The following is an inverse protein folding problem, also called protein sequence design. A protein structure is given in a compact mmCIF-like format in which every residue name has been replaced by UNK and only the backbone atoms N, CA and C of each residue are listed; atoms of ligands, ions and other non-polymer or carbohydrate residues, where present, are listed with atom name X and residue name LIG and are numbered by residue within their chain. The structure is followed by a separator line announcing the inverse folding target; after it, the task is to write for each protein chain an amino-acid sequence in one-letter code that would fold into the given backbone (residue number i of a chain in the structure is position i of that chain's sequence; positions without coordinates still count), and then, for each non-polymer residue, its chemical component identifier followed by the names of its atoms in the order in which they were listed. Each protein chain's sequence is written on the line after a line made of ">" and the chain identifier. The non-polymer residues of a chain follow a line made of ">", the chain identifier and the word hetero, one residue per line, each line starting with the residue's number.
data_IF_673935018557
#
_entry.id   IF_673935018557
#
_cell.length_a   1.000
_cell.length_b   1.000
_cell.length_c   1.000
_cell.angle_alpha   90.00
_cell.angle_beta   90.00
_cell.angle_gamma   90.00
#
_symmetry.space_group_name_H-M   'P 1'
#
loop_
_entity.id
_entity.type
_entity.pdbx_description
1 polymer ?
#
# COMPACT_ATOMS: atom_id res chain seq x y z
N UNK A 1 5.76 -95.00 -52.47
CA UNK A 1 5.49 -93.32 -53.13
C UNK A 1 6.66 -92.67 -52.79
N UNK A 2 7.36 -92.78 -54.08
CA UNK A 2 8.67 -92.36 -54.72
C UNK A 2 8.72 -90.91 -54.96
N UNK A 3 8.96 -89.85 -54.34
CA UNK A 3 8.76 -88.64 -54.57
C UNK A 3 10.62 -88.31 -55.45
N UNK A 4 10.67 -88.58 -56.80
CA UNK A 4 11.35 -87.85 -57.48
C UNK A 4 11.48 -86.14 -57.56
N UNK A 5 11.93 -85.43 -56.81
CA UNK A 5 11.99 -84.23 -57.50
C UNK A 5 13.23 -83.70 -57.49
N UNK A 6 13.59 -83.63 -58.94
CA UNK A 6 14.60 -83.25 -59.75
C UNK A 6 14.57 -81.88 -59.91
N UNK A 7 15.58 -80.78 -59.26
CA UNK A 7 15.81 -79.56 -58.79
C UNK A 7 15.68 -78.53 -59.96
N UNK A 8 15.36 -79.24 -61.41
CA UNK A 8 14.62 -79.11 -62.59
C UNK A 8 13.12 -78.82 -63.46
N UNK A 9 12.32 -80.01 -62.53
CA UNK A 9 11.11 -80.32 -63.10
C UNK A 9 9.95 -79.49 -62.55
N UNK A 10 9.91 -78.90 -64.36
CA UNK A 10 8.90 -77.78 -63.85
C UNK A 10 7.31 -78.23 -63.31
N UNK A 11 7.16 -79.70 -63.66
CA UNK A 11 5.66 -80.39 -63.20
C UNK A 11 6.16 -81.40 -61.76
N UNK A 12 5.20 -81.19 -61.05
CA UNK A 12 5.18 -82.53 -59.90
C UNK A 12 3.99 -83.53 -60.52
N UNK A 13 4.44 -84.55 -60.62
CA UNK A 13 3.60 -86.21 -61.34
C UNK A 13 3.11 -87.10 -59.93
N UNK A 14 2.09 -87.30 -59.92
CA UNK A 14 1.80 -88.44 -59.16
C UNK A 14 1.24 -89.85 -59.75
N UNK A 15 1.47 -91.00 -59.79
CA UNK A 15 1.21 -92.20 -60.72
C UNK A 15 -0.25 -92.81 -59.59
N UNK A 16 -1.04 -93.30 -60.46
CA UNK A 16 -2.23 -93.96 -59.61
C UNK A 16 -1.77 -95.10 -60.76
N UNK A 17 -2.04 -96.31 -60.15
CA UNK A 17 -2.03 -97.83 -60.50
C UNK A 17 -3.45 -98.53 -60.49
N UNK A 18 -4.22 -97.81 -61.96
CA UNK A 18 -5.10 -98.68 -62.03
C UNK A 18 -5.30 -100.45 -62.10
N UNK A 19 -6.24 -100.75 -61.24
CA UNK A 19 -6.42 -102.04 -61.49
C UNK A 19 -7.84 -102.28 -61.51
N UNK A 20 -8.44 -103.43 -62.51
CA UNK A 20 -9.64 -103.74 -62.45
C UNK A 20 -9.59 -104.89 -61.84
N UNK A 21 -10.44 -104.97 -60.84
CA UNK A 21 -10.84 -106.55 -59.73
C UNK A 21 -11.85 -106.85 -60.55
N UNK A 22 -11.67 -108.68 -61.47
CA UNK A 22 -13.16 -109.31 -61.68
C UNK A 22 -13.84 -109.93 -60.70
N UNK A 23 -15.46 -110.19 -61.26
CA UNK A 23 -16.29 -110.63 -60.30
C UNK A 23 -15.82 -111.61 -59.06
N UNK A 24 -14.55 -112.52 -59.41
CA UNK A 24 -14.58 -113.73 -58.82
C UNK A 24 -12.97 -113.00 -57.97
N UNK A 25 -12.69 -112.00 -57.84
CA UNK A 25 -12.17 -111.23 -56.60
C UNK A 25 -10.64 -111.11 -57.40
N UNK A 26 -9.96 -111.44 -58.66
CA UNK A 26 -8.48 -111.20 -59.09
C UNK A 26 -8.50 -110.01 -59.77
N UNK A 27 -7.77 -109.24 -58.88
CA UNK A 27 -7.20 -107.97 -59.14
C UNK A 27 -5.71 -107.77 -60.58
N UNK A 28 -6.24 -107.07 -61.58
CA UNK A 28 -5.02 -106.89 -63.06
C UNK A 28 -4.80 -106.00 -63.37
N UNK A 29 -3.74 -105.26 -63.04
CA UNK A 29 -2.75 -104.04 -63.72
C UNK A 29 -3.66 -104.25 -65.16
N UNK A 30 -4.30 -102.59 -65.01
CA UNK A 30 -4.68 -101.95 -66.35
C UNK A 30 -3.64 -100.79 -67.16
N UNK A 31 -3.28 -100.45 -66.20
CA UNK A 31 -2.79 -99.20 -66.44
C UNK A 31 -1.89 -98.15 -65.59
N UNK A 32 -1.81 -97.34 -65.73
CA UNK A 32 -0.99 -96.02 -64.62
C UNK A 32 -1.59 -95.15 -65.09
N UNK A 33 -2.03 -94.38 -64.50
CA UNK A 33 -2.23 -92.89 -64.38
C UNK A 33 -1.38 -92.20 -64.01
N UNK A 34 -1.18 -91.17 -64.75
CA UNK A 34 -0.22 -89.83 -64.05
C UNK A 34 -0.94 -88.67 -64.29
N UNK A 35 -0.69 -88.16 -62.98
CA UNK A 35 -1.16 -86.71 -63.30
C UNK A 35 -0.07 -85.77 -62.67
N UNK A 36 -0.09 -84.87 -63.70
CA UNK A 36 0.72 -83.89 -63.48
C UNK A 36 0.33 -82.64 -63.22
N UNK A 37 1.30 -81.90 -62.52
CA UNK A 37 0.83 -80.14 -61.80
C UNK A 37 2.17 -79.49 -61.91
N UNK A 38 1.46 -78.66 -63.06
CA UNK A 38 2.42 -77.41 -63.13
C UNK A 38 2.69 -76.24 -62.09
N UNK A 39 4.36 -76.58 -61.39
CA UNK A 39 4.90 -75.98 -60.43
C UNK A 39 4.71 -74.65 -60.25
N UNK A 40 4.39 -73.67 -61.70
CA UNK A 40 4.67 -72.50 -61.67
C UNK A 40 2.64 -71.81 -61.50
N UNK A 41 2.02 -72.56 -61.81
CA UNK A 41 0.42 -72.53 -61.56
C UNK A 41 0.34 -72.22 -60.39
N UNK A 42 0.95 -73.69 -59.67
CA UNK A 42 0.09 -73.25 -57.84
C UNK A 42 1.13 -72.25 -57.58
N UNK A 43 2.48 -71.99 -57.25
CA UNK A 43 3.01 -70.99 -56.91
C UNK A 43 2.71 -69.36 -57.63
N UNK A 44 2.21 -69.60 -58.59
CA UNK A 44 1.25 -68.11 -58.99
C UNK A 44 0.21 -68.00 -58.39
N UNK A 45 -0.65 -68.74 -58.24
CA UNK A 45 -2.27 -69.14 -56.90
C UNK A 45 -1.92 -68.82 -56.20
N UNK A 46 -0.66 -69.04 -55.58
CA UNK A 46 -0.61 -69.22 -53.97
C UNK A 46 0.48 -67.60 -53.52
N UNK A 47 0.96 -67.08 -54.31
CA UNK A 47 1.66 -65.77 -54.39
C UNK A 47 -0.39 -64.70 -54.73
N UNK A 48 -0.38 -65.02 -55.17
CA UNK A 48 -1.58 -64.04 -55.70
C UNK A 48 -2.62 -64.28 -54.37
N UNK A 49 -2.73 -65.43 -54.36
CA UNK A 49 -3.92 -65.28 -53.09
C UNK A 49 -2.93 -64.76 -51.49
N UNK A 50 -1.96 -65.24 -51.07
CA UNK A 50 -1.05 -64.17 -50.12
C UNK A 50 -0.81 -62.80 -50.49
N UNK A 51 -0.99 -62.26 -51.57
CA UNK A 51 -0.94 -61.08 -52.07
C UNK A 51 -2.46 -60.31 -51.89
N UNK A 52 -3.00 -60.80 -52.12
CA UNK A 52 -4.89 -60.51 -51.73
C UNK A 52 -5.12 -60.43 -50.26
N UNK A 53 -4.57 -61.55 -49.48
CA UNK A 53 -4.56 -61.83 -48.20
C UNK A 53 -3.41 -60.45 -47.35
N UNK A 54 -2.88 -60.30 -47.59
CA UNK A 54 -1.91 -59.13 -47.30
C UNK A 54 -2.38 -57.57 -47.53
N UNK A 55 -2.79 -57.39 -48.59
CA UNK A 55 -3.52 -56.31 -48.87
C UNK A 55 -4.86 -55.67 -48.19
N UNK A 56 -5.74 -57.05 -48.17
CA UNK A 56 -6.71 -57.04 -47.17
C UNK A 56 -6.64 -56.83 -45.89
N UNK A 57 -5.95 -57.94 -45.56
CA UNK A 57 -5.27 -57.63 -43.66
C UNK A 57 -5.19 -56.14 -43.40
N UNK A 58 -4.27 -55.28 -44.89
CA UNK A 58 -3.41 -53.95 -44.31
C UNK A 58 -4.98 -53.29 -44.33
N UNK A 59 -5.35 -53.13 -45.62
CA UNK A 59 -6.54 -52.63 -45.68
C UNK A 59 -7.73 -51.86 -44.27
N UNK A 60 -7.94 -53.34 -43.83
CA UNK A 60 -8.76 -54.00 -42.46
C UNK A 60 -8.07 -52.72 -41.47
N UNK A 61 -6.40 -53.10 -41.13
CA UNK A 61 -5.94 -52.75 -40.15
C UNK A 61 -5.72 -51.35 -40.19
N UNK A 62 -5.72 -50.59 -41.47
CA UNK A 62 -5.88 -49.09 -41.31
C UNK A 62 -7.07 -48.74 -41.77
N UNK A 63 -8.17 -49.47 -41.33
CA UNK A 63 -9.58 -48.74 -41.35
C UNK A 63 -9.78 -48.62 -40.11
N UNK A 64 -8.91 -50.05 -39.34
CA UNK A 64 -9.38 -50.11 -37.67
C UNK A 64 -8.56 -48.74 -36.78
N UNK A 65 -7.62 -48.40 -37.62
CA UNK A 65 -6.62 -47.52 -37.07
C UNK A 65 -7.11 -46.08 -36.99
N UNK A 66 -8.26 -45.82 -38.36
CA UNK A 66 -8.89 -44.85 -38.67
C UNK A 66 -10.05 -44.39 -37.56
N UNK A 67 -10.90 -46.01 -37.54
CA UNK A 67 -11.95 -45.44 -36.28
C UNK A 67 -11.27 -45.42 -35.01
N UNK A 68 -10.45 -46.00 -34.82
CA UNK A 68 -9.49 -45.66 -33.51
C UNK A 68 -9.61 -43.93 -33.40
N UNK A 69 -8.54 -43.91 -34.21
CA UNK A 69 -8.08 -42.72 -34.27
C UNK A 69 -9.23 -41.38 -34.06
N UNK A 70 -10.46 -41.58 -34.74
CA UNK A 70 -11.50 -40.67 -34.66
C UNK A 70 -12.55 -40.65 -33.15
N UNK A 71 -12.39 -42.42 -32.98
CA UNK A 71 -13.24 -42.46 -31.45
C UNK A 71 -12.34 -41.78 -30.59
N UNK A 72 -10.90 -41.54 -30.19
CA UNK A 72 -10.59 -41.30 -29.63
C UNK A 72 -10.09 -39.23 -29.34
N UNK A 73 -10.13 -39.28 -30.86
CA UNK A 73 -10.19 -37.46 -30.89
C UNK A 73 -11.50 -36.93 -30.50
N UNK A 74 -12.40 -37.46 -30.78
CA UNK A 74 -13.83 -37.49 -30.43
C UNK A 74 -14.78 -37.14 -28.73
N UNK A 75 -13.70 -38.60 -28.26
CA UNK A 75 -14.10 -39.23 -27.16
C UNK A 75 -13.33 -38.38 -25.77
N UNK A 76 -12.63 -38.12 -26.11
CA UNK A 76 -11.20 -37.58 -25.18
C UNK A 76 -10.75 -36.37 -25.64
N UNK A 77 -10.07 -36.42 -27.04
CA UNK A 77 -9.18 -35.09 -27.17
C UNK A 77 -10.26 -33.52 -27.36
N UNK A 78 -11.66 -33.93 -27.91
CA UNK A 78 -12.52 -32.56 -27.76
C UNK A 78 -13.06 -32.12 -26.80
N UNK A 79 -13.36 -33.00 -25.91
CA UNK A 79 -13.72 -32.44 -24.11
C UNK A 79 -12.37 -31.80 -23.56
N UNK A 80 -11.18 -32.40 -23.51
CA UNK A 80 -10.25 -31.98 -23.27
C UNK A 80 -10.00 -30.52 -23.24
N UNK A 81 -9.69 -30.69 -24.72
CA UNK A 81 -9.45 -29.31 -25.63
C UNK A 81 -10.65 -27.98 -25.27
N UNK A 82 -11.87 -28.54 -25.29
CA UNK A 82 -12.68 -27.28 -24.66
C UNK A 82 -12.46 -27.30 -22.94
N UNK A 83 -12.67 -28.12 -22.01
CA UNK A 83 -12.09 -27.80 -20.66
C UNK A 83 -11.33 -26.57 -20.74
N UNK A 84 -9.71 -27.22 -21.39
CA UNK A 84 -8.50 -26.28 -21.47
C UNK A 84 -9.14 -24.86 -22.30
N UNK A 85 -9.57 -24.40 -22.92
CA UNK A 85 -10.04 -23.67 -23.35
C UNK A 85 -10.61 -22.72 -22.33
N UNK A 86 -11.73 -23.29 -22.09
CA UNK A 86 -12.81 -22.78 -20.35
C UNK A 86 -12.34 -22.53 -19.47
N UNK A 87 -10.40 -23.00 -19.06
CA UNK A 87 -10.05 -22.80 -17.84
C UNK A 87 -8.84 -21.54 -18.15
N UNK A 88 -8.56 -21.15 -19.66
CA UNK A 88 -7.34 -20.25 -20.43
C UNK A 88 -8.19 -19.02 -20.67
N UNK A 89 -9.65 -19.10 -20.40
CA UNK A 89 -10.28 -18.16 -20.28
C UNK A 89 -11.06 -17.34 -18.54
N UNK A 90 -10.66 -18.31 -17.79
CA UNK A 90 -10.74 -17.58 -16.17
C UNK A 90 -9.52 -16.47 -16.58
N UNK A 91 -10.50 -15.23 -16.22
CA UNK A 91 -9.58 -14.54 -15.47
C UNK A 91 -10.11 -14.00 -14.14
N UNK A 92 -9.22 -13.56 -13.30
CA UNK A 92 -10.06 -13.14 -12.11
C UNK A 92 -11.30 -11.95 -11.59
N UNK A 93 -11.09 -11.34 -13.55
CA UNK A 93 -11.72 -10.29 -13.54
C UNK A 93 -13.72 -10.91 -13.94
N UNK A 94 -13.20 -12.37 -14.54
CA UNK A 94 -14.21 -13.36 -14.71
C UNK A 94 -14.76 -14.53 -14.39
N UNK A 95 -14.60 -14.50 -13.17
CA UNK A 95 -14.96 -15.85 -12.06
C UNK A 95 -16.21 -16.09 -11.82
N UNK A 96 -17.25 -14.73 -12.87
CA UNK A 96 -18.33 -14.77 -12.25
C UNK A 96 -18.96 -15.95 -13.83
N UNK A 97 -18.07 -16.13 -14.36
CA UNK A 97 -18.80 -16.75 -15.76
C UNK A 97 -19.46 -18.23 -15.40
N UNK A 98 -19.87 -19.34 -16.42
CA UNK A 98 -20.73 -20.17 -16.40
C UNK A 98 -19.99 -21.37 -15.75
N UNK A 99 -20.69 -22.39 -14.51
CA UNK A 99 -19.96 -23.38 -14.17
C UNK A 99 -19.20 -24.12 -15.68
N UNK A 100 -17.97 -25.05 -15.34
CA UNK A 100 -17.75 -25.63 -16.62
C UNK A 100 -18.03 -26.43 -16.74
N UNK A 101 -18.78 -26.41 -17.61
CA UNK A 101 -19.87 -27.63 -18.00
C UNK A 101 -19.67 -28.86 -19.74
N UNK A 102 -19.64 -30.02 -19.42
CA UNK A 102 -18.98 -30.98 -20.74
C UNK A 102 -20.28 -31.02 -21.43
N UNK A 103 -20.44 -31.25 -22.41
CA UNK A 103 -21.75 -31.83 -23.37
C UNK A 103 -21.64 -32.95 -23.59
N UNK A 104 -21.10 -33.95 -22.89
CA UNK A 104 -21.11 -35.41 -23.25
C UNK A 104 -21.52 -35.62 -22.00
N UNK A 105 -22.42 -36.78 -21.71
CA UNK A 105 -22.69 -37.68 -20.57
C UNK A 105 -21.72 -38.94 -20.49
N UNK A 106 -20.65 -39.30 -21.23
CA UNK A 106 -20.05 -40.24 -21.43
C UNK A 106 -18.88 -40.96 -20.52
N UNK A 107 -18.57 -39.87 -19.66
CA UNK A 107 -17.20 -40.57 -19.11
C UNK A 107 -16.93 -40.01 -17.34
N UNK A 108 -17.21 -40.94 -16.77
CA UNK A 108 -17.48 -40.68 -14.99
C UNK A 108 -16.26 -39.66 -14.67
N UNK A 109 -15.25 -39.82 -15.14
CA UNK A 109 -13.87 -39.53 -14.59
C UNK A 109 -13.57 -37.62 -14.93
N UNK A 110 -14.35 -37.91 -16.58
CA UNK A 110 -14.47 -35.99 -17.26
C UNK A 110 -15.55 -35.28 -16.13
N UNK A 111 -16.50 -35.86 -15.92
CA UNK A 111 -17.41 -35.67 -14.52
C UNK A 111 -16.88 -34.85 -13.57
N UNK A 112 -16.41 -36.13 -13.02
CA UNK A 112 -15.56 -35.76 -11.78
C UNK A 112 -14.13 -34.78 -11.57
N UNK A 113 -13.63 -34.47 -12.63
CA UNK A 113 -12.59 -33.49 -13.07
C UNK A 113 -12.99 -32.21 -13.15
N UNK A 114 -14.37 -32.31 -13.97
CA UNK A 114 -15.04 -30.88 -14.25
C UNK A 114 -15.96 -30.39 -12.44
N UNK A 115 -16.59 -31.29 -11.74
CA UNK A 115 -16.53 -30.61 -10.18
C UNK A 115 -15.53 -30.34 -9.54
N UNK A 116 -14.50 -31.01 -9.49
CA UNK A 116 -13.19 -30.84 -8.92
C UNK A 116 -12.52 -29.29 -9.42
N UNK A 117 -12.83 -28.74 -10.70
CA UNK A 117 -12.35 -27.66 -11.15
C UNK A 117 -13.70 -26.72 -10.49
N UNK A 118 -14.60 -26.91 -10.89
CA UNK A 118 -16.34 -26.06 -10.13
C UNK A 118 -15.93 -25.63 -9.02
N UNK A 119 -15.57 -26.47 -8.14
CA UNK A 119 -15.03 -26.33 -6.65
C UNK A 119 -13.84 -25.55 -6.29
N UNK A 120 -12.97 -25.73 -7.26
CA UNK A 120 -11.62 -24.84 -6.81
C UNK A 120 -11.77 -23.36 -7.26
N UNK A 121 -12.58 -23.26 -8.21
CA UNK A 121 -12.61 -21.65 -8.51
C UNK A 121 -14.07 -21.46 -7.82
N UNK A 122 -14.65 -21.82 -7.24
CA UNK A 122 -15.83 -21.55 -5.96
C UNK A 122 -14.82 -21.31 -5.17
N UNK A 123 -14.02 -22.01 -4.28
CA UNK A 123 -13.21 -21.80 -3.37
C UNK A 123 -12.02 -20.68 -3.65
N UNK A 124 -11.36 -20.16 -4.32
CA UNK A 124 -10.67 -19.21 -5.18
C UNK A 124 -11.37 -17.71 -5.08
N UNK A 125 -12.80 -17.66 -5.99
CA UNK A 125 -13.74 -16.60 -5.91
C UNK A 125 -13.85 -16.37 -4.62
N UNK A 126 -14.34 -16.78 -3.88
CA UNK A 126 -14.79 -16.73 -1.88
C UNK A 126 -13.54 -16.23 -1.36
N UNK A 127 -12.32 -16.62 -1.53
CA UNK A 127 -10.89 -15.83 -1.13
C UNK A 127 -10.72 -14.53 -1.51
N UNK A 128 -10.60 -14.44 -2.61
CA UNK A 128 -10.81 -13.21 -3.85
C UNK A 128 -12.00 -11.93 -3.32
N UNK A 129 -12.99 -12.78 -2.89
CA UNK A 129 -13.95 -11.52 -2.13
C UNK A 129 -13.43 -11.75 -0.83
N UNK A 130 -13.10 -12.06 0.05
CA UNK A 130 -12.77 -12.00 1.38
C UNK A 130 -11.94 -10.94 1.54
N UNK A 131 -10.61 -11.60 0.63
CA UNK A 131 -9.36 -10.53 0.62
C UNK A 131 -9.79 -9.21 0.18
N UNK A 132 -10.59 -8.68 -0.67
CA UNK A 132 -10.91 -7.37 -1.13
C UNK A 132 -11.91 -7.00 -0.31
N UNK A 133 -12.86 -7.43 0.69
CA UNK A 133 -13.79 -7.35 1.42
C UNK A 133 -12.10 -6.43 2.71
N UNK A 134 -11.48 -7.47 2.97
CA UNK A 134 -9.94 -7.34 4.20
C UNK A 134 -9.52 -5.66 4.10
N UNK A 135 -9.05 -5.69 2.08
CA UNK A 135 -8.64 -4.81 2.42
C UNK A 135 -8.88 -3.45 2.23
N UNK A 136 -10.80 -3.36 1.77
CA UNK A 136 -11.50 -2.49 1.80
C UNK A 136 -11.33 -1.72 3.53
N UNK A 137 -12.08 -3.16 4.25
CA UNK A 137 -11.77 -2.51 5.75
C UNK A 137 -10.40 -1.96 6.42
N UNK A 138 -9.56 -2.76 6.30
CA UNK A 138 -7.98 -2.24 6.54
C UNK A 138 -7.72 -0.87 5.66
N UNK A 139 -8.26 -0.23 4.94
CA UNK A 139 -8.04 0.94 4.04
C UNK A 139 -8.63 1.64 5.28
N UNK A 140 -10.26 1.67 5.52
CA UNK A 140 -11.02 2.26 6.32
C UNK A 140 -10.57 2.62 7.50
N UNK A 141 -10.05 1.70 8.26
CA UNK A 141 -9.45 1.65 9.30
C UNK A 141 -8.13 2.64 9.26
N UNK A 142 -7.05 2.02 8.51
CA UNK A 142 -6.37 3.18 8.35
C UNK A 142 -6.24 4.39 8.06
N UNK A 143 -7.11 5.00 7.34
CA UNK A 143 -7.55 6.34 7.29
C UNK A 143 -8.23 7.25 8.51
N UNK A 144 -9.05 5.84 9.26
CA UNK A 144 -9.21 6.44 10.85
C UNK A 144 -8.21 6.52 11.98
N UNK A 145 -7.83 5.95 11.55
CA UNK A 145 -5.94 6.23 12.67
C UNK A 145 -5.17 7.36 11.91
N UNK A 146 -4.91 7.09 10.80
CA UNK A 146 -4.17 8.42 10.75
C UNK A 146 -5.12 9.92 10.78
N UNK A 147 -5.80 10.10 10.77
CA UNK A 147 -6.91 11.12 11.20
C UNK A 147 -7.25 11.06 12.70
N UNK A 148 -6.68 10.40 13.23
CA UNK A 148 -6.68 10.10 14.82
C UNK A 148 -5.54 10.68 15.11
N UNK A 149 -4.43 9.66 14.87
CA UNK A 149 -3.11 10.44 14.96
C UNK A 149 -2.58 12.05 14.25
N UNK A 150 -3.09 12.40 13.59
CA UNK A 150 -3.16 14.15 13.04
C UNK A 150 -3.68 14.69 14.24
N UNK A 151 -4.82 14.19 14.75
CA UNK A 151 -5.53 15.03 15.81
C UNK A 151 -4.73 15.84 17.14
N UNK A 152 -4.18 14.26 17.74
CA UNK A 152 -3.34 13.90 18.77
C UNK A 152 -2.59 14.63 18.91
N UNK A 153 -1.33 14.50 17.78
CA UNK A 153 -0.74 15.55 17.51
C UNK A 153 -0.62 16.93 17.63
N UNK A 154 -1.86 17.19 16.68
CA UNK A 154 -2.00 18.78 16.97
C UNK A 154 -2.50 19.06 18.34
N UNK A 155 -3.58 18.53 19.06
CA UNK A 155 -3.63 18.36 20.57
C UNK A 155 -2.37 19.05 21.19
N UNK A 156 -1.56 17.27 20.93
CA UNK A 156 0.06 17.17 22.09
C UNK A 156 0.79 18.40 21.75
N UNK A 157 0.54 19.54 20.49
CA UNK A 157 1.76 20.77 19.89
C UNK A 157 0.82 22.04 20.91
N UNK A 158 -0.67 21.89 20.68
CA UNK A 158 -1.28 23.02 21.24
C UNK A 158 -0.65 22.95 23.45
N UNK A 159 -1.06 21.90 23.82
CA UNK A 159 -1.11 21.38 24.95
C UNK A 159 0.62 21.70 25.46
N UNK A 160 1.84 21.36 24.68
CA UNK A 160 2.91 21.77 24.20
C UNK A 160 3.70 23.21 24.30
N UNK A 161 2.88 24.17 23.72
CA UNK A 161 3.28 25.13 23.15
C UNK A 161 2.56 26.42 23.44
N UNK A 162 1.35 26.11 23.87
CA UNK A 162 0.47 27.07 24.35
C UNK A 162 0.33 27.48 25.68
N UNK A 163 -0.31 28.15 26.52
CA UNK A 163 -0.26 28.69 27.54
C UNK A 163 -2.04 28.45 28.10
N UNK A 164 -2.59 27.99 29.02
CA UNK A 164 -3.92 27.27 28.87
C UNK A 164 -4.95 28.53 29.16
N UNK A 165 -4.23 29.57 29.69
CA UNK A 165 -4.76 30.22 30.52
C UNK A 165 -5.02 31.37 30.08
N UNK A 166 -4.16 31.76 28.91
CA UNK A 166 -3.85 32.87 28.37
C UNK A 166 -4.50 32.92 26.96
N UNK A 167 -3.99 31.54 26.41
CA UNK A 167 -4.22 31.26 25.05
C UNK A 167 -2.91 31.72 23.72
N UNK A 168 -1.75 31.87 24.81
CA UNK A 168 -0.68 32.43 24.05
C UNK A 168 0.35 31.59 24.37
N UNK A 169 1.32 31.45 23.38
CA UNK A 169 2.88 31.14 23.54
C UNK A 169 3.06 30.85 25.11
N UNK A 170 3.21 29.95 25.53
CA UNK A 170 3.90 29.26 26.77
C UNK A 170 5.45 29.46 26.72
N UNK A 171 6.64 28.98 27.97
CA UNK A 171 7.28 29.12 28.11
C UNK A 171 8.81 28.68 27.13
N UNK A 172 7.75 27.12 26.95
CA UNK A 172 8.42 26.57 25.79
C UNK A 172 8.78 27.28 24.28
N UNK A 173 7.45 27.42 23.89
CA UNK A 173 7.19 27.81 22.54
C UNK A 173 7.93 28.93 22.29
N UNK A 174 8.38 30.58 23.81
CA UNK A 174 9.20 31.23 23.62
C UNK A 174 10.62 31.20 23.75
N UNK A 175 10.97 30.04 24.35
CA UNK A 175 11.93 29.69 24.53
C UNK A 175 12.76 29.37 22.67
N UNK A 176 11.93 27.98 22.02
CA UNK A 176 12.44 27.66 20.45
C UNK A 176 12.36 28.92 19.84
N UNK A 177 11.10 29.91 20.20
CA UNK A 177 11.22 31.34 19.06
C UNK A 177 12.30 32.20 19.54
N UNK A 178 12.67 32.03 20.81
CA UNK A 178 14.34 33.10 20.56
C UNK A 178 15.37 32.21 20.03
N UNK A 179 15.35 31.14 20.37
CA UNK A 179 16.67 30.34 19.55
C UNK A 179 16.38 30.12 18.01
N UNK A 180 15.15 30.46 17.39
CA UNK A 180 14.92 30.38 16.26
C UNK A 180 15.48 31.69 15.51
N UNK A 181 14.69 33.11 16.50
CA UNK A 181 15.22 34.54 15.70
C UNK A 181 17.15 34.67 15.55
N UNK A 182 17.52 34.40 16.88
CA UNK A 182 18.59 34.13 16.96
C UNK A 182 19.48 33.70 15.97
N UNK A 183 19.35 32.92 15.19
CA UNK A 183 20.02 32.03 14.22
C UNK A 183 19.76 33.03 12.86
N UNK A 184 18.32 33.18 12.88
CA UNK A 184 18.19 34.07 11.68
C UNK A 184 19.36 35.38 11.49
N UNK A 185 18.94 36.31 13.08
CA UNK A 185 19.50 37.39 13.07
C UNK A 185 20.98 36.84 12.75
N UNK A 186 21.85 36.40 13.21
CA UNK A 186 22.60 35.81 13.08
C UNK A 186 23.68 35.22 11.08
N UNK A 187 22.44 34.75 10.79
CA UNK A 187 22.81 34.59 9.34
C UNK A 187 22.21 35.84 8.67
N UNK A 188 21.68 36.42 8.67
CA UNK A 188 20.70 37.72 8.21
C UNK A 188 21.19 38.99 8.58
N UNK A 189 21.99 39.13 9.28
CA UNK A 189 22.17 39.98 10.15
C UNK A 189 21.22 41.27 10.17
N UNK A 190 20.10 40.61 10.66
CA UNK A 190 18.72 41.46 11.53
C UNK A 190 18.33 41.70 11.95
N UNK A 191 18.25 42.48 13.25
CA UNK A 191 17.55 43.00 14.52
C UNK A 191 16.44 42.22 15.07
N UNK A 192 16.29 41.90 15.86
CA UNK A 192 14.93 41.31 16.44
C UNK A 192 14.85 42.21 18.13
N UNK A 193 13.97 42.24 18.80
CA UNK A 193 13.98 43.19 19.92
C UNK A 193 13.32 42.27 21.06
N UNK A 194 13.45 41.97 22.36
CA UNK A 194 12.70 42.01 23.68
C UNK A 194 11.69 42.38 23.83
N UNK A 195 10.34 42.17 24.54
CA UNK A 195 9.96 43.27 25.65
C UNK A 195 9.51 42.42 26.54
N UNK A 196 10.14 42.50 27.95
CA UNK A 196 9.38 41.59 28.89
C UNK A 196 8.35 42.78 29.59
N UNK A 197 7.00 42.03 29.76
CA UNK A 197 6.07 42.78 30.41
C UNK A 197 5.24 42.14 31.38
N UNK A 198 5.50 43.16 32.54
CA UNK A 198 4.71 42.56 33.86
C UNK A 198 3.73 43.69 34.51
N UNK A 199 2.54 42.96 35.11
CA UNK A 199 1.65 43.33 35.67
C UNK A 199 1.59 44.24 36.72
N UNK A 200 1.68 45.32 36.74
CA UNK A 200 1.63 46.11 38.51
C UNK A 200 1.21 45.47 39.14
N UNK A 201 0.90 45.38 40.08
CA UNK A 201 0.35 44.78 41.47
C UNK A 201 -0.03 43.78 41.65
N UNK A 202 0.10 43.08 40.55
CA UNK A 202 -0.93 41.95 40.03
C UNK A 202 -1.03 41.16 41.67
N UNK A 203 -0.04 40.83 42.23
CA UNK A 203 0.06 40.10 43.72
C UNK A 203 -1.05 40.50 44.64
N UNK A 204 -1.16 42.10 44.68
CA UNK A 204 -2.70 42.85 45.28
C UNK A 204 -3.92 42.97 44.48
N UNK A 205 -3.67 42.36 43.05
CA UNK A 205 -4.96 41.80 43.08
C UNK A 205 -5.94 40.61 42.99
N UNK A 206 -4.64 39.76 43.37
CA UNK A 206 -5.14 38.04 43.63
C UNK A 206 -5.41 38.13 45.29
N UNK A 207 -4.44 39.01 45.89
CA UNK A 207 -5.00 39.11 47.02
C UNK A 207 -6.52 39.91 47.80
N UNK A 208 -6.84 40.86 47.16
CA UNK A 208 -8.23 41.71 47.39
C UNK A 208 -8.90 40.90 46.86
N UNK A 209 -9.29 40.37 45.26
CA UNK A 209 -10.37 40.04 44.33
C UNK A 209 -9.99 38.49 44.05
N UNK A 210 -9.43 37.82 45.17
CA UNK A 210 -8.84 36.76 44.79
C UNK A 210 -8.15 35.38 42.94
N UNK A 211 -7.38 34.94 43.05
CA UNK A 211 -7.00 33.92 42.17
C UNK A 211 -8.14 33.94 40.71
N UNK A 212 -9.20 33.72 40.84
CA UNK A 212 -10.17 33.89 39.68
C UNK A 212 -10.17 35.06 39.34
N UNK A 213 -10.18 36.38 39.87
CA UNK A 213 -10.30 37.59 39.29
C UNK A 213 -9.03 38.23 38.70
N UNK A 214 -7.85 37.72 39.09
CA UNK A 214 -6.21 37.93 38.67
C UNK A 214 -6.23 37.23 36.87
N UNK A 215 -7.32 35.57 37.26
CA UNK A 215 -6.75 34.64 35.71
C UNK A 215 -7.81 35.88 35.17
N UNK A 216 -9.00 36.57 34.99
CA UNK A 216 -9.47 37.08 34.01
C UNK A 216 -8.71 38.77 33.77
N UNK A 217 -8.32 38.97 34.90
CA UNK A 217 -6.80 39.90 34.25
C UNK A 217 -5.96 39.10 33.67
N UNK A 218 -5.23 38.75 33.68
CA UNK A 218 -3.90 37.49 32.57
C UNK A 218 -4.76 37.48 31.22
N UNK A 219 -6.12 37.20 31.25
CA UNK A 219 -6.62 36.74 30.11
C UNK A 219 -6.77 37.91 29.06
N UNK A 220 -7.08 39.19 29.99
CA UNK A 220 -7.81 39.88 29.36
C UNK A 220 -6.68 41.04 28.51
N UNK A 221 -5.78 40.80 29.42
CA UNK A 221 -4.13 41.30 28.95
C UNK A 221 -3.60 40.42 27.96
N UNK A 222 -3.79 39.50 28.03
CA UNK A 222 -3.40 38.34 27.22
C UNK A 222 -4.31 39.15 25.27
N UNK A 223 -5.81 39.27 25.57
CA UNK A 223 -6.35 39.49 24.46
C UNK A 223 -5.59 41.36 24.21
N UNK A 224 -5.54 42.13 24.79
CA UNK A 224 -5.01 43.54 24.57
C UNK A 224 -3.49 42.92 24.00
N UNK A 225 -2.59 41.86 24.15
CA UNK A 225 -1.28 42.03 23.47
C UNK A 225 -1.75 41.72 22.37
N UNK A 226 -2.78 40.80 22.12
CA UNK A 226 -2.94 40.45 20.82
C UNK A 226 -3.23 41.31 19.73
N UNK A 227 -4.31 42.12 20.30
CA UNK A 227 -4.62 43.13 19.31
C UNK A 227 -3.61 44.25 19.51
N UNK A 228 -2.73 44.66 19.95
CA UNK A 228 -1.68 45.55 19.73
C UNK A 228 -0.33 45.34 19.00
N UNK A 229 -0.06 44.10 18.97
CA UNK A 229 0.61 43.63 18.86
C UNK A 229 1.08 43.18 16.84
N UNK A 230 1.62 43.23 15.95
CA UNK A 230 1.74 42.58 15.01
C UNK A 230 1.32 41.28 14.40
N UNK A 231 1.13 40.42 13.34
CA UNK A 231 0.85 38.94 13.19
C UNK A 231 2.33 38.74 13.00
N UNK A 232 3.19 39.18 12.80
CA UNK A 232 5.02 38.17 13.09
C UNK A 232 5.67 38.40 14.51
N UNK A 233 4.75 39.26 14.94
CA UNK A 233 5.41 39.30 16.81
C UNK A 233 5.26 38.48 17.19
N UNK A 234 6.09 37.68 17.86
CA UNK A 234 5.32 36.25 18.69
C UNK A 234 5.86 36.57 20.36
N UNK A 235 4.25 36.58 20.83
CA UNK A 235 3.49 36.81 22.15
C UNK A 235 3.72 35.60 23.04
N UNK A 236 3.65 35.44 24.34
CA UNK A 236 3.74 34.48 25.13
C UNK A 236 3.40 34.86 26.63
N UNK A 237 3.30 34.03 27.34
CA UNK A 237 3.27 34.02 28.74
C UNK A 237 4.60 33.26 29.33
N UNK A 238 5.14 34.47 30.20
CA UNK A 238 6.89 33.69 30.60
C UNK A 238 6.71 33.47 31.53
N UNK A 239 6.35 33.52 32.89
CA UNK A 239 5.46 33.37 34.36
C UNK A 239 4.46 33.72 34.87
N UNK A 240 3.96 33.70 35.57
CA UNK A 240 2.82 34.13 36.62
C UNK A 240 2.11 35.35 36.17
N UNK A 241 2.90 36.61 36.41
CA UNK A 241 1.88 37.72 35.53
C UNK A 241 2.79 38.48 34.19
N UNK A 242 4.11 37.61 34.23
CA UNK A 242 4.83 38.57 33.10
C UNK A 242 4.57 37.63 32.14
N UNK A 243 4.92 38.89 30.95
CA UNK A 243 4.50 38.38 29.34
C UNK A 243 6.16 38.68 28.50
N UNK A 244 5.94 37.89 27.85
CA UNK A 244 7.39 37.90 26.52
C UNK A 244 6.50 38.35 24.99
N UNK A 245 7.00 39.58 24.52
CA UNK A 245 6.91 39.67 22.94
C UNK A 245 8.37 39.66 22.85
N UNK A 246 8.16 39.10 21.47
CA UNK A 246 9.57 38.75 20.68
C UNK A 246 9.09 39.66 19.34
N UNK A 247 9.85 40.15 18.96
CA UNK A 247 9.45 41.34 17.48
C UNK A 247 10.63 41.17 16.70
N UNK A 248 10.43 40.34 15.96
CA UNK A 248 11.51 39.97 14.79
C UNK A 248 11.56 41.25 14.00
N UNK A 249 12.95 41.29 12.76
CA UNK A 249 12.56 42.80 12.28
C UNK A 249 12.77 44.06 12.88
N UNK A 250 13.05 44.08 14.13
CA UNK A 250 11.98 45.67 15.27
C UNK A 250 13.64 45.56 15.84
N UNK A 251 13.98 47.34 15.37
CA UNK A 251 14.80 47.74 16.61
C UNK A 251 14.62 48.18 18.14
N UNK A 252 15.61 48.24 18.79
CA UNK A 252 15.02 49.10 20.17
C UNK A 252 14.02 49.98 20.17
N UNK A 253 14.21 50.70 19.19
CA UNK A 253 13.29 52.44 19.39
C UNK A 253 12.06 52.08 18.08
N UNK A 254 12.02 51.22 17.58
CA UNK A 254 10.72 50.56 17.07
C UNK A 254 9.50 50.03 18.04
N UNK A 255 10.44 48.71 18.77
CA UNK A 255 9.99 48.27 20.15
C UNK A 255 9.57 48.74 21.18
N UNK A 256 10.03 50.11 21.23
CA UNK A 256 9.65 51.16 22.19
C UNK A 256 8.22 51.95 21.80
N UNK A 257 8.13 51.88 20.70
CA UNK A 257 6.54 52.05 20.48
C UNK A 257 5.73 51.05 20.52
N UNK A 258 5.81 50.48 20.21
CA UNK A 258 5.07 48.69 20.68
C UNK A 258 4.56 49.17 22.17
N UNK A 259 6.05 48.83 22.94
CA UNK A 259 6.17 49.09 24.34
C UNK A 259 4.72 50.34 24.88
N UNK A 260 4.91 51.75 24.46
CA UNK A 260 4.20 52.68 24.55
C UNK A 260 2.57 52.67 24.14
N UNK A 261 2.39 52.08 23.20
CA UNK A 261 1.00 51.50 22.50
C UNK A 261 0.63 50.64 23.79
N UNK A 262 1.25 49.44 24.46
CA UNK A 262 0.76 48.42 24.88
C UNK A 262 0.31 49.02 26.19
N UNK A 263 0.96 49.95 26.97
CA UNK A 263 1.24 50.60 27.94
C UNK A 263 0.18 51.31 27.87
N UNK A 264 -0.59 52.31 27.09
CA UNK A 264 -1.61 53.46 27.51
C UNK A 264 -2.42 52.34 26.69
N UNK A 265 -2.75 51.74 26.01
CA UNK A 265 -3.95 50.72 25.38
C UNK A 265 -4.33 50.10 27.43
N UNK A 266 -3.11 49.87 28.32
CA UNK A 266 -3.90 48.99 29.32
C UNK A 266 -4.66 49.84 30.24
N UNK A 267 -3.32 51.07 30.20
CA UNK A 267 -4.20 52.29 30.90
C UNK A 267 -5.86 52.65 30.72
N UNK A 268 -5.75 52.39 29.70
CA UNK A 268 -7.26 53.23 28.85
C UNK A 268 -8.13 52.06 28.84
N UNK A 269 -7.86 50.52 29.09
CA UNK A 269 -8.52 49.65 29.32
C UNK A 269 -8.97 49.29 30.77
N UNK A 270 -10.47 48.95 31.07
CA UNK A 270 -11.03 48.69 32.25
C UNK A 270 -11.31 47.27 32.02
N UNK A 271 -11.15 46.96 33.23
CA UNK A 271 -10.06 45.42 33.24
C UNK A 271 -11.38 44.86 34.29
N UNK A 272 -12.19 43.22 33.90
CA UNK A 272 -12.77 42.98 34.78
C UNK A 272 -12.71 42.53 36.40
N UNK A 273 -13.64 43.11 37.07
CA UNK A 273 -13.66 42.85 38.84
C UNK A 273 -12.54 44.05 39.32
N UNK A 274 -11.60 44.33 38.51
CA UNK A 274 -10.27 45.49 39.37
C UNK A 274 -10.22 46.31 38.95
N UNK A 275 -11.02 47.17 37.60
CA UNK A 275 -11.06 48.07 37.39
C UNK A 275 -9.14 48.53 36.38
N UNK A 276 -9.01 48.96 36.84
CA UNK A 276 -7.59 50.08 35.65
C UNK A 276 -6.43 49.24 36.27
N UNK A 277 -5.68 48.81 35.74
CA UNK A 277 -3.95 47.97 35.78
C UNK A 277 -3.14 48.70 34.43
N UNK A 278 -2.48 48.67 35.36
CA UNK A 278 -0.99 48.94 34.61
C UNK A 278 0.15 48.08 34.50
N UNK A 279 0.76 48.09 33.76
CA UNK A 279 1.95 47.16 33.47
C UNK A 279 3.56 47.88 33.04
N UNK A 280 4.55 47.97 33.77
CA UNK A 280 5.87 47.96 34.05
C UNK A 280 5.94 47.25 32.91
N UNK A 281 7.40 47.65 31.61
CA UNK A 281 7.87 46.90 30.23
C UNK A 281 9.50 47.07 30.60
N UNK A 282 9.90 46.42 30.40
CA UNK A 282 11.66 46.15 29.51
C UNK A 282 12.03 46.08 28.38
N UNK A 283 12.84 46.60 27.82
CA UNK A 283 12.91 46.75 26.31
C UNK A 283 14.56 46.21 25.78
N UNK A 284 15.34 44.89 25.38
CA UNK A 284 16.32 45.29 24.59
C UNK A 284 16.27 44.85 23.32
N UNK A 285 17.55 44.91 22.57
CA UNK A 285 17.65 44.49 21.10
C UNK A 285 18.43 43.65 21.65
N UNK A 286 18.72 42.60 20.68
CA UNK A 286 19.37 41.58 20.65
C UNK A 286 20.85 41.83 19.67
N UNK A 287 21.94 42.05 20.13
CA UNK A 287 23.21 41.91 19.33
C UNK A 287 23.72 41.07 18.80
N UNK A 288 24.33 41.06 17.93
CA UNK A 288 24.56 40.12 17.35
C UNK A 288 26.16 39.53 17.90
N UNK A 289 26.07 37.78 17.81
CA UNK A 289 27.09 37.57 19.14
C UNK A 289 26.97 37.62 20.26
N UNK A 290 25.76 38.06 20.73
CA UNK A 290 25.22 37.81 21.93
C UNK A 290 24.70 36.28 22.33
N UNK A 291 24.83 36.05 23.68
CA UNK A 291 23.88 35.26 23.92
C UNK A 291 22.60 35.40 23.85
N UNK A 292 21.44 34.49 24.25
CA UNK A 292 19.81 35.18 24.01
C UNK A 292 19.50 35.51 25.80
N UNK A 293 20.18 34.62 26.08
CA UNK A 293 19.96 34.17 27.87
C UNK A 293 20.63 35.88 28.84
N UNK A 294 21.74 36.81 28.09
CA UNK A 294 21.84 38.21 28.10
C UNK A 294 21.69 38.81 27.97
N UNK A 295 20.63 39.09 26.44
CA UNK A 295 19.70 39.80 26.11
C UNK A 295 18.32 39.45 27.00
N UNK A 296 17.96 38.46 27.25
CA UNK A 296 17.18 38.46 28.43
C UNK A 296 17.14 39.31 29.86
N UNK A 297 18.46 39.02 30.67
CA UNK A 297 18.74 39.56 31.36
C UNK A 297 18.86 40.85 31.22
N UNK A 298 19.47 41.40 30.37
CA UNK A 298 18.98 43.22 29.71
C UNK A 298 17.71 43.58 29.89
N UNK A 299 16.37 43.53 29.61
CA UNK A 299 15.43 43.15 29.23
C UNK A 299 14.94 43.37 30.89
N UNK A 300 15.45 42.75 31.61
CA UNK A 300 14.56 42.28 33.19
C UNK A 300 15.17 43.37 34.08
N UNK A 301 16.26 43.84 33.77
CA UNK A 301 16.71 44.79 34.32
C UNK A 301 16.56 46.09 33.68
N UNK A 302 15.94 46.17 32.78
CA UNK A 302 15.22 47.57 32.53
C UNK A 302 13.80 46.99 32.95
N UNK A 303 13.07 46.04 32.85
CA UNK A 303 11.66 46.51 33.57
C UNK A 303 11.78 46.68 34.78
N UNK A 304 13.40 45.87 35.81
CA UNK A 304 13.28 46.13 37.08
C UNK A 304 13.43 47.85 37.38
N UNK A 305 14.61 48.46 36.60
CA UNK A 305 14.49 49.97 36.54
C UNK A 305 12.66 50.64 36.11
N UNK A 306 12.28 50.09 35.80
CA UNK A 306 10.70 50.25 35.31
C UNK A 306 9.62 50.42 36.61
N UNK A 307 9.94 49.36 36.99
CA UNK A 307 9.38 49.30 38.30
C UNK A 307 9.90 50.09 39.57
N UNK A 308 11.41 50.45 39.83
CA UNK A 308 11.97 51.22 40.52
C UNK A 308 11.21 53.05 40.41
N UNK A 309 11.23 53.38 38.76
CA UNK A 309 11.48 54.60 39.26
C UNK A 309 9.63 54.93 38.77
N UNK A 310 8.52 54.32 39.36
CA UNK A 310 7.27 54.35 39.91
C UNK A 310 6.24 53.65 39.00
N UNK A 311 6.68 52.55 38.20
CA UNK A 311 5.67 51.60 37.58
C UNK A 311 4.98 51.96 35.91
N UNK A 312 4.34 51.54 36.10
CA UNK A 312 3.18 52.19 34.56
C UNK A 312 4.03 52.64 33.85
N UNK A 313 5.55 52.13 32.95
CA UNK A 313 6.07 52.77 32.17
C UNK A 313 7.00 51.75 31.32
N UNK A 314 7.66 52.28 30.12
CA UNK A 314 9.08 51.06 29.86
C UNK A 314 10.35 51.76 30.31
N UNK A 315 11.41 50.90 29.88
CA UNK A 315 12.88 51.69 29.84
C UNK A 315 13.64 50.44 29.03
N UNK A 316 14.54 51.06 28.13
CA UNK A 316 15.34 50.91 27.42
C UNK A 316 16.59 50.05 28.19
N UNK A 317 17.04 48.50 27.55
CA UNK A 317 18.23 48.35 28.00
C UNK A 317 19.13 48.74 27.21
N UNK A 318 20.62 48.74 27.99
CA UNK A 318 21.62 49.32 27.74
C UNK A 318 22.32 48.58 26.70
N UNK A 319 22.75 49.19 25.24
CA UNK A 319 23.34 48.14 24.60
C UNK A 319 24.41 47.82 24.80
N UNK A 320 24.87 46.22 24.50
CA UNK A 320 25.85 45.57 24.93
C UNK A 320 27.11 46.44 24.33
N UNK A 321 28.02 46.79 25.40
CA UNK A 321 29.71 47.16 24.94
C UNK A 321 30.10 46.10 23.88
N UNK A 322 30.12 46.56 22.88
CA UNK A 322 30.69 45.83 21.92
C UNK A 322 32.18 45.80 22.31
N UNK A 323 32.82 44.25 22.59
CA UNK A 323 33.82 43.63 23.05
C UNK A 323 34.07 43.67 21.33
N UNK A 324 36.08 44.42 21.33
CA UNK A 324 36.15 44.35 20.41
C UNK A 324 36.82 43.33 19.52
#
# INVERSE_FOLDING_TARGET
>A
VALHAGLFDTFFSRSFDLVHTDPHGRSRGIGEWTVYFDRWTIVTQITDDVEVLLVTAFLRTLILYAIFFVVIRRIIGQPLQQLALQVRRLNIDNLDSQPFTLRDRGWHELHALTSVLNMMARKIRGSVQENTRLVEELTEINATLQARVEQRTRELEQLATTDPLTGLANRRKLDQSLAYERLRAERFNNAFSLVIIDLDHFKSVNDVHGHHAGDLVLQHFAKLLRGTTRGTDIIGRWGGEEFLVICPHTTREEAAILAERVRATAVATEFPAVGLQTCSIGIAQFAAGEDVQSALARADAALYRAKQAGRNRFELADQPTRVP
#
